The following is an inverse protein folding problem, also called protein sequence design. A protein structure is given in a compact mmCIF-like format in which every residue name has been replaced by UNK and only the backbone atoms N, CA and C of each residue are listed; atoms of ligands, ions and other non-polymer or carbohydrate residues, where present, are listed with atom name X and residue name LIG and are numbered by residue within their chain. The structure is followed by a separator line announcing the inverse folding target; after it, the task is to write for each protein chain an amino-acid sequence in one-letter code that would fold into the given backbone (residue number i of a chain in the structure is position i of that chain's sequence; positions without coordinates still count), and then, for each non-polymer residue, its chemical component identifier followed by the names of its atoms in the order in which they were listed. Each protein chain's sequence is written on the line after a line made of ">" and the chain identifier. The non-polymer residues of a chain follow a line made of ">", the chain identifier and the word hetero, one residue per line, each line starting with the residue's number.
data_IF_712626511439
#
_entry.id   IF_712626511439
#
_cell.length_a   1.000
_cell.length_b   1.000
_cell.length_c   1.000
_cell.angle_alpha   90.00
_cell.angle_beta   90.00
_cell.angle_gamma   90.00
#
_symmetry.space_group_name_H-M   'P 1'
#
loop_
_entity.id
_entity.type
_entity.pdbx_description
1 polymer ?
#
# COMPACT_ATOMS: atom_id res chain seq x y z
N UNK A 1 9.97 -31.90 -6.42
CA UNK A 1 7.89 -32.29 -7.16
C UNK A 1 7.62 -31.00 -6.74
N UNK A 2 7.47 -30.10 -7.62
CA UNK A 2 7.59 -28.53 -8.44
C UNK A 2 6.22 -28.10 -8.48
N UNK A 3 5.83 -27.58 -7.64
CA UNK A 3 4.22 -26.58 -7.53
C UNK A 3 4.57 -25.45 -8.11
N UNK A 4 4.21 -25.55 -10.00
CA UNK A 4 4.50 -24.21 -10.39
C UNK A 4 3.07 -23.59 -10.08
N UNK A 5 3.11 -22.43 -9.61
CA UNK A 5 1.95 -21.11 -9.42
C UNK A 5 1.06 -21.02 -10.71
N UNK A 6 0.35 -21.20 -11.57
CA UNK A 6 -0.48 -20.49 -12.44
C UNK A 6 -0.62 -18.66 -12.49
N UNK A 7 0.41 -18.06 -13.26
CA UNK A 7 -0.39 -16.50 -13.03
C UNK A 7 -1.51 -16.77 -13.99
N UNK A 8 -2.60 -16.32 -13.60
CA UNK A 8 -3.88 -15.97 -14.54
C UNK A 8 -3.48 -14.76 -15.61
N UNK A 9 -2.92 -14.77 -16.78
CA UNK A 9 -3.02 -13.84 -17.59
C UNK A 9 -4.51 -13.77 -18.43
N UNK A 10 -5.23 -12.66 -18.20
CA UNK A 10 -6.46 -12.39 -18.87
C UNK A 10 -6.30 -11.42 -20.01
N UNK A 11 -6.72 -12.58 -20.91
CA UNK A 11 -6.20 -12.43 -22.78
C UNK A 11 -7.91 -11.62 -22.72
N UNK A 12 -7.44 -10.37 -23.58
CA UNK A 12 -8.73 -9.77 -24.13
C UNK A 12 -8.36 -9.79 -25.73
N UNK A 13 -9.38 -9.81 -26.48
CA UNK A 13 -9.55 -9.99 -27.59
C UNK A 13 -9.23 -9.24 -28.62
N UNK A 14 -8.54 -8.73 -29.68
CA UNK A 14 -8.51 -7.46 -29.97
C UNK A 14 -9.66 -7.45 -31.55
N UNK A 15 -10.57 -6.40 -31.58
CA UNK A 15 -11.48 -6.39 -32.93
C UNK A 15 -11.16 -4.64 -33.10
N UNK A 16 -10.27 -4.93 -34.83
CA UNK A 16 -10.45 -3.26 -35.45
C UNK A 16 -12.14 -3.42 -36.30
N UNK A 17 -12.48 -1.70 -36.21
CA UNK A 17 -12.81 -1.21 -37.64
C UNK A 17 -12.44 0.12 -36.74
N UNK A 18 -12.07 0.45 -38.95
CA UNK A 18 -11.69 1.83 -39.10
C UNK A 18 -12.76 3.40 -39.45
N UNK A 19 -12.77 4.12 -38.85
CA UNK A 19 -14.06 5.12 -39.76
C UNK A 19 -13.43 6.26 -39.07
N UNK A 20 -13.57 7.35 -40.70
CA UNK A 20 -13.17 8.53 -40.51
C UNK A 20 -14.42 9.70 -40.21
N UNK A 21 -13.41 10.73 -39.76
CA UNK A 21 -14.44 12.18 -40.42
C UNK A 21 -14.99 13.07 -39.50
N UNK A 22 -14.42 13.96 -39.41
CA UNK A 22 -14.97 15.81 -39.72
C UNK A 22 -14.61 16.25 -38.46
N UNK A 23 -14.10 17.55 -38.19
CA UNK A 23 -14.29 18.90 -37.00
C UNK A 23 -15.55 19.22 -37.14
N UNK A 24 -15.57 19.81 -35.99
CA UNK A 24 -16.59 21.23 -35.67
C UNK A 24 -15.69 21.93 -34.48
N UNK A 25 -15.82 23.18 -34.72
CA UNK A 25 -15.22 24.01 -33.41
C UNK A 25 -15.96 24.68 -32.77
N UNK A 26 -16.04 24.41 -31.28
CA UNK A 26 -17.25 24.82 -30.30
C UNK A 26 -16.21 25.21 -29.15
N UNK A 27 -16.78 27.09 -29.14
CA UNK A 27 -16.12 27.45 -27.99
C UNK A 27 -17.10 27.02 -26.60
N UNK A 28 -15.58 26.50 -25.88
CA UNK A 28 -15.49 25.56 -24.77
C UNK A 28 -15.88 26.54 -23.56
N UNK A 29 -16.78 27.38 -23.18
CA UNK A 29 -17.47 27.45 -21.48
C UNK A 29 -16.55 27.04 -20.81
N UNK A 30 -16.13 26.98 -19.85
CA UNK A 30 -15.27 26.68 -18.65
C UNK A 30 -16.10 25.88 -17.89
N UNK A 31 -16.61 24.63 -17.96
CA UNK A 31 -17.44 24.26 -16.62
C UNK A 31 -16.44 23.44 -15.58
N UNK A 32 -16.79 24.58 -14.37
CA UNK A 32 -15.94 24.21 -13.15
C UNK A 32 -16.18 23.22 -12.87
N UNK A 33 -15.60 21.83 -13.45
CA UNK A 33 -15.91 20.90 -12.51
C UNK A 33 -15.68 20.54 -11.33
N UNK A 34 -17.13 19.90 -10.25
CA UNK A 34 -16.95 20.26 -8.85
C UNK A 34 -15.43 19.45 -8.75
N UNK A 35 -14.73 19.28 -7.37
CA UNK A 35 -13.42 18.91 -7.09
C UNK A 35 -13.58 17.50 -6.66
N UNK A 36 -13.49 16.25 -7.47
CA UNK A 36 -13.73 14.98 -7.91
C UNK A 36 -13.70 14.77 -6.13
N UNK A 37 -14.48 13.91 -5.00
CA UNK A 37 -14.52 13.45 -4.00
C UNK A 37 -13.51 12.75 -3.79
N UNK A 38 -12.43 12.53 -2.84
CA UNK A 38 -11.70 11.43 -3.50
C UNK A 38 -12.32 9.86 -2.58
N UNK A 39 -11.84 9.06 -3.36
CA UNK A 39 -12.35 7.62 -3.76
C UNK A 39 -12.27 7.02 -2.32
N UNK A 40 -11.47 7.68 -1.49
CA UNK A 40 -10.71 6.88 -0.10
C UNK A 40 -11.57 8.03 0.77
N UNK A 41 -12.65 8.36 0.78
CA UNK A 41 -13.32 9.14 2.07
C UNK A 41 -14.24 7.68 2.54
N UNK A 42 -13.94 8.00 3.84
CA UNK A 42 -14.89 7.37 5.01
C UNK A 42 -15.45 7.76 5.96
N UNK A 43 -16.41 7.75 6.98
CA UNK A 43 -17.27 8.45 7.59
C UNK A 43 -16.03 7.53 8.80
N UNK A 44 -15.02 8.60 9.45
CA UNK A 44 -13.82 8.45 10.54
C UNK A 44 -14.23 8.56 12.14
N UNK A 45 -15.96 8.96 11.86
CA UNK A 45 -16.54 8.75 13.29
C UNK A 45 -17.54 7.18 13.74
N UNK A 46 -17.57 6.44 12.56
CA UNK A 46 -18.01 5.23 12.54
C UNK A 46 -17.08 4.62 13.39
N UNK A 47 -18.26 3.23 14.20
CA UNK A 47 -17.38 2.39 15.14
C UNK A 47 -16.24 2.01 14.56
N UNK A 48 -14.90 1.61 15.19
CA UNK A 48 -14.26 0.64 15.01
C UNK A 48 -14.29 -0.54 15.15
N UNK A 49 -14.88 -0.92 15.93
CA UNK A 49 -15.93 -2.30 16.78
C UNK A 49 -14.62 -3.28 16.47
N UNK A 50 -13.66 -2.86 16.89
CA UNK A 50 -12.29 -3.50 17.52
C UNK A 50 -12.48 -4.40 18.01
N UNK A 51 -11.78 -5.69 18.27
CA UNK A 51 -12.05 -6.78 18.65
C UNK A 51 -10.14 -7.25 18.46
N UNK A 52 -9.87 -7.94 20.48
CA UNK A 52 -9.07 -8.93 20.21
C UNK A 52 -9.93 -10.20 20.01
N UNK A 53 -9.16 -11.30 19.04
CA UNK A 53 -9.66 -12.36 19.22
C UNK A 53 -8.38 -13.60 19.56
N UNK A 54 -7.93 -13.25 20.15
CA UNK A 54 -7.07 -13.99 21.10
C UNK A 54 -5.28 -14.04 20.75
N UNK A 55 -4.45 -14.97 21.26
CA UNK A 55 -2.73 -14.69 21.57
C UNK A 55 -2.48 -15.71 20.07
N UNK A 56 -1.64 -15.34 19.31
CA UNK A 56 -1.79 -16.05 18.27
C UNK A 56 -0.13 -16.98 19.03
N UNK A 57 0.23 -18.16 18.91
CA UNK A 57 0.80 -19.14 19.23
C UNK A 57 2.41 -18.82 18.15
N UNK A 58 3.40 -19.21 18.38
CA UNK A 58 4.35 -19.22 17.65
C UNK A 58 5.82 -18.82 18.51
N UNK A 59 6.63 -18.92 18.01
CA UNK A 59 8.11 -18.68 18.47
C UNK A 59 8.22 -16.83 18.21
N UNK A 60 7.64 -16.05 18.42
CA UNK A 60 7.89 -14.34 18.29
C UNK A 60 8.60 -13.83 19.55
N UNK A 61 9.39 -13.24 18.90
CA UNK A 61 9.93 -12.48 20.18
C UNK A 61 9.12 -11.40 21.00
N UNK A 62 8.28 -11.58 20.73
CA UNK A 62 6.91 -10.41 21.20
C UNK A 62 5.65 -10.88 21.10
N UNK A 63 4.66 -11.08 22.21
CA UNK A 63 3.40 -11.43 22.24
C UNK A 63 2.74 -10.97 21.28
N UNK A 64 1.94 -11.94 19.86
CA UNK A 64 1.13 -11.13 19.07
C UNK A 64 -0.11 -11.73 19.46
N UNK A 65 -1.12 -10.71 19.22
CA UNK A 65 -2.57 -11.03 19.02
C UNK A 65 -3.18 -10.89 17.77
N UNK A 66 -3.73 -11.50 17.47
CA UNK A 66 -5.16 -11.78 16.20
C UNK A 66 -6.37 -10.81 16.66
N UNK A 67 -6.30 -9.82 15.83
CA UNK A 67 -7.47 -8.63 16.04
C UNK A 67 -7.90 -8.43 14.78
N UNK A 68 -9.32 -8.02 14.83
CA UNK A 68 -10.18 -7.50 13.93
C UNK A 68 -10.32 -5.84 14.20
N UNK A 69 -11.30 -5.36 12.95
CA UNK A 69 -11.75 -4.05 13.06
C UNK A 69 -12.96 -3.97 12.05
N UNK A 70 -13.82 -2.95 11.82
CA UNK A 70 -14.38 -2.37 10.91
C UNK A 70 -14.08 -1.37 10.17
N UNK A 71 -14.46 -1.68 8.65
CA UNK A 71 -14.23 -0.74 7.47
C UNK A 71 -15.21 -0.61 6.95
N UNK A 72 -15.80 -0.04 5.79
CA UNK A 72 -16.98 0.05 4.81
C UNK A 72 -16.81 -1.18 4.34
N UNK A 73 -15.87 -1.61 3.70
CA UNK A 73 -15.53 -3.08 2.92
C UNK A 73 -16.07 -4.02 3.89
N UNK A 74 -16.15 -4.47 5.42
CA UNK A 74 -16.72 -4.83 6.00
C UNK A 74 -15.24 -5.19 6.79
N UNK A 75 -15.31 -6.32 7.70
CA UNK A 75 -14.34 -6.79 8.93
C UNK A 75 -12.66 -7.12 8.20
N UNK A 76 -11.93 -6.12 8.36
CA UNK A 76 -10.54 -5.93 8.56
C UNK A 76 -9.73 -7.16 9.24
N UNK A 77 -8.83 -8.02 9.41
CA UNK A 77 -8.40 -8.80 9.99
C UNK A 77 -6.81 -8.66 10.31
N UNK A 78 -6.39 -8.30 10.93
CA UNK A 78 -4.92 -7.83 11.11
C UNK A 78 -4.23 -8.67 12.32
N UNK A 79 -2.92 -8.93 12.84
CA UNK A 79 -1.84 -9.39 13.60
C UNK A 79 -1.55 -8.04 14.26
N UNK A 80 -1.56 -7.84 15.40
CA UNK A 80 -0.78 -6.69 16.13
C UNK A 80 0.37 -6.72 17.39
N UNK A 81 1.36 -6.55 17.25
CA UNK A 81 2.25 -6.64 18.06
C UNK A 81 2.89 -5.54 19.44
N UNK A 82 2.28 -5.74 20.29
CA UNK A 82 2.36 -4.21 21.19
C UNK A 82 3.67 -4.37 22.14
N UNK A 83 4.91 -3.89 22.31
CA UNK A 83 5.75 -3.47 23.10
C UNK A 83 5.80 -3.46 24.50
N UNK A 84 6.19 -4.47 25.26
CA UNK A 84 6.10 -4.23 27.13
C UNK A 84 6.68 -3.14 27.50
N UNK A 85 6.29 -2.77 28.36
CA UNK A 85 6.71 -1.27 29.09
C UNK A 85 6.02 -0.22 28.56
N UNK A 86 5.77 0.69 29.51
CA UNK A 86 4.82 2.22 29.35
C UNK A 86 5.74 3.27 28.77
N UNK A 87 4.89 4.19 28.30
CA UNK A 87 4.69 5.02 27.67
C UNK A 87 4.44 4.86 25.99
N UNK A 88 3.86 5.59 25.51
CA UNK A 88 4.07 6.00 24.43
C UNK A 88 5.24 5.88 22.98
N UNK A 89 4.94 4.63 21.93
CA UNK A 89 5.63 4.33 21.16
C UNK A 89 5.43 4.56 19.50
N UNK A 90 6.25 4.73 18.62
CA UNK A 90 5.80 4.53 17.14
C UNK A 90 5.18 3.41 16.75
N UNK A 91 4.29 2.97 15.66
CA UNK A 91 3.70 2.40 15.13
C UNK A 91 3.81 2.08 13.70
N UNK A 92 3.89 0.89 13.05
CA UNK A 92 4.40 0.63 11.89
C UNK A 92 3.51 -0.23 11.31
N UNK A 93 2.61 -0.27 10.22
CA UNK A 93 1.97 -1.05 9.38
C UNK A 93 2.26 -1.77 8.30
N UNK A 94 2.13 -3.11 8.14
CA UNK A 94 2.99 -3.41 7.26
C UNK A 94 2.05 -4.19 6.34
N UNK A 95 1.76 -4.27 4.42
CA UNK A 95 1.24 -4.70 3.93
C UNK A 95 1.92 -5.55 3.07
N UNK A 96 1.42 -6.67 2.58
CA UNK A 96 1.74 -7.78 1.77
C UNK A 96 1.38 -7.47 0.57
N UNK A 97 1.84 -8.26 -0.45
CA UNK A 97 1.62 -8.42 -1.79
C UNK A 97 0.06 -9.11 -2.03
N UNK A 98 -0.17 -9.16 -3.70
CA UNK A 98 -1.10 -9.69 -3.91
C UNK A 98 -1.16 -11.78 -3.84
N UNK A 99 -2.23 -12.03 -3.46
CA UNK A 99 -2.58 -13.37 -3.01
C UNK A 99 -1.96 -13.56 -1.87
N UNK A 100 -1.34 -12.77 -1.08
CA UNK A 100 -1.21 -12.92 0.47
C UNK A 100 -1.96 -12.41 1.32
N UNK A 101 -2.13 -12.36 2.58
CA UNK A 101 -2.46 -12.21 3.78
C UNK A 101 -1.42 -11.64 4.99
N UNK A 102 -2.41 -10.86 5.83
CA UNK A 102 -1.61 -10.32 7.34
C UNK A 102 -0.62 -11.43 7.54
N UNK A 103 -0.03 -12.57 7.32
CA UNK A 103 1.09 -13.52 7.90
C UNK A 103 2.45 -13.36 7.32
N UNK A 104 2.56 -12.52 6.06
CA UNK A 104 3.65 -12.27 5.53
C UNK A 104 4.30 -11.53 5.94
N UNK A 105 4.20 -10.73 6.73
CA UNK A 105 4.84 -9.73 7.59
C UNK A 105 5.20 -10.16 8.98
N UNK A 106 4.28 -10.82 9.27
CA UNK A 106 3.93 -11.20 11.18
C UNK A 106 4.97 -10.98 11.67
N UNK A 107 6.62 -11.75 11.86
CA UNK A 107 7.58 -11.77 12.22
C UNK A 107 8.17 -10.28 12.24
N UNK A 108 8.38 -9.49 11.07
CA UNK A 108 8.35 -7.57 10.90
C UNK A 108 7.52 -7.63 11.96
N UNK A 109 6.25 -7.47 12.30
CA UNK A 109 5.62 -6.66 13.11
C UNK A 109 6.20 -7.14 14.55
N UNK A 110 6.35 -8.45 14.74
CA UNK A 110 6.72 -8.56 16.26
C UNK A 110 8.16 -8.12 15.89
N UNK A 111 9.18 -8.54 15.26
CA UNK A 111 10.29 -7.30 15.71
C UNK A 111 10.56 -6.20 15.57
N UNK A 112 9.77 -5.12 15.02
CA UNK A 112 9.24 -4.10 15.51
C UNK A 112 8.87 -3.46 16.51
N UNK A 113 7.75 -4.42 17.46
CA UNK A 113 7.40 -4.96 19.02
C UNK A 113 8.77 -4.75 19.83
N UNK A 114 9.58 -5.86 19.53
CA UNK A 114 11.05 -6.05 20.08
C UNK A 114 11.76 -4.55 20.23
N UNK A 115 11.58 -3.66 19.09
CA UNK A 115 11.97 -2.80 19.19
C UNK A 115 11.48 -1.77 19.76
N UNK A 116 10.44 -1.76 20.29
CA UNK A 116 9.47 -0.64 21.00
C UNK A 116 8.83 0.39 19.83
N UNK A 117 8.17 -0.31 18.95
CA UNK A 117 7.43 0.41 17.99
C UNK A 117 5.92 -0.54 17.66
N UNK A 118 4.83 -0.55 18.31
CA UNK A 118 3.74 -1.28 18.07
C UNK A 118 3.91 -1.86 16.24
N UNK A 119 3.65 -2.79 16.05
CA UNK A 119 3.68 -3.44 14.29
C UNK A 119 2.37 -4.09 14.19
N UNK A 120 1.38 -3.70 12.95
CA UNK A 120 0.75 -4.04 12.94
C UNK A 120 0.62 -4.83 11.18
N UNK A 121 0.10 -6.24 11.46
CA UNK A 121 -0.22 -6.12 9.92
C UNK A 121 -1.89 -6.96 9.72
N UNK A 122 -2.52 -6.24 8.39
CA UNK A 122 -3.55 -6.96 8.25
C UNK A 122 -3.88 -7.41 7.05
N UNK A 123 -4.70 -8.08 6.66
CA UNK A 123 -5.77 -8.99 5.21
C UNK A 123 -5.58 -7.82 4.36
N UNK A 124 -6.05 -7.25 3.37
CA UNK A 124 -6.04 -6.15 2.50
C UNK A 124 -7.19 -7.07 1.65
N UNK A 125 -8.47 -6.71 1.89
CA UNK A 125 -10.10 -6.24 1.33
C UNK A 125 -10.08 -7.14 -0.25
N UNK A 126 -8.58 -6.63 -0.77
CA UNK A 126 -8.57 -7.20 -2.19
C UNK A 126 -8.15 -8.65 -2.27
N UNK A 127 -7.12 -9.45 -0.85
CA UNK A 127 -7.18 -10.31 -0.94
C UNK A 127 -8.03 -12.02 -0.67
N UNK A 128 -9.46 -11.14 -0.13
CA UNK A 128 -10.39 -11.96 0.10
C UNK A 128 -11.92 -11.42 -0.85
N UNK A 129 -11.88 -10.43 -1.75
CA UNK A 129 -12.67 -10.15 -2.56
C UNK A 129 -13.57 -11.00 -3.67
N UNK A 130 -12.70 -12.35 -3.38
CA UNK A 130 -12.91 -13.67 -4.16
C UNK A 130 -12.55 -13.37 -6.07
N UNK A 131 -13.12 -14.39 -6.76
CA UNK A 131 -12.95 -14.29 -8.00
C UNK A 131 -13.94 -13.13 -9.08
N UNK A 132 -13.44 -12.35 -9.83
CA UNK A 132 -14.40 -11.44 -10.47
C UNK A 132 -16.18 -12.30 -10.87
N UNK A 133 -16.97 -12.31 -11.01
CA UNK A 133 -18.38 -12.84 -11.80
C UNK A 133 -18.00 -12.97 -12.98
N UNK A 134 -18.59 -13.72 -13.55
CA UNK A 134 -18.35 -13.98 -14.95
C UNK A 134 -19.30 -13.12 -15.98
N UNK A 135 -19.10 -12.59 -17.37
CA UNK A 135 -19.84 -12.04 -17.79
C UNK A 135 -19.48 -10.11 -17.53
N UNK A 136 -18.92 -10.16 -16.53
CA UNK A 136 -18.66 -8.36 -16.15
C UNK A 136 -17.95 -7.90 -17.61
N UNK A 137 -19.05 -6.73 -18.15
CA UNK A 137 -18.23 -5.60 -19.15
C UNK A 137 -17.09 -4.77 -18.63
N UNK A 138 -16.27 -4.70 -19.74
CA UNK A 138 -14.97 -3.98 -19.10
C UNK A 138 -15.13 -2.65 -18.19
N UNK A 139 -16.30 -2.38 -17.90
CA UNK A 139 -16.39 -0.64 -17.36
C UNK A 139 -16.30 -1.38 -15.97
N UNK A 140 -17.31 -2.18 -16.23
CA UNK A 140 -18.01 -3.43 -14.74
C UNK A 140 -16.93 -3.90 -14.34
N UNK A 141 -16.01 -4.62 -14.66
CA UNK A 141 -14.54 -5.35 -14.07
C UNK A 141 -14.06 -4.04 -13.59
N UNK A 142 -13.75 -3.06 -14.15
CA UNK A 142 -12.62 -1.43 -14.04
C UNK A 142 -13.53 -1.10 -12.60
N UNK A 143 -14.19 -0.66 -12.73
CA UNK A 143 -15.48 0.21 -11.31
C UNK A 143 -15.54 -0.89 -10.17
N UNK A 144 -15.24 -2.39 -10.35
CA UNK A 144 -15.36 -3.63 -9.54
C UNK A 144 -13.50 -3.10 -8.59
N UNK A 145 -12.37 -3.29 -9.94
CA UNK A 145 -11.24 -3.30 -9.45
C UNK A 145 -10.85 -2.41 -8.91
N UNK A 146 -11.32 -0.72 -8.84
CA UNK A 146 -11.64 0.73 -8.71
C UNK A 146 -11.53 0.38 -7.09
N UNK A 147 -12.90 -0.22 -6.97
CA UNK A 147 -13.73 -0.14 -5.60
C UNK A 147 -13.26 -0.83 -4.45
N UNK A 148 -12.32 -2.21 -5.08
CA UNK A 148 -11.38 -3.11 -4.30
C UNK A 148 -10.12 -2.67 -3.61
N UNK A 149 -9.56 -1.66 -4.40
CA UNK A 149 -8.52 -1.04 -4.29
C UNK A 149 -8.68 0.22 -3.46
N UNK A 150 -10.02 0.82 -3.62
CA UNK A 150 -10.17 2.14 -2.59
C UNK A 150 -10.18 1.17 -1.48
N UNK A 151 -11.25 0.25 -1.19
CA UNK A 151 -11.55 -0.70 -0.08
C UNK A 151 -9.86 -1.12 0.95
N UNK A 152 -8.98 -1.46 0.27
CA UNK A 152 -7.51 -1.82 0.69
C UNK A 152 -7.28 -0.20 1.58
N UNK A 153 -7.01 0.73 0.81
CA UNK A 153 -6.66 1.68 0.89
C UNK A 153 -7.47 2.29 2.58
N UNK A 154 -8.63 2.42 1.98
CA UNK A 154 -9.82 2.65 3.48
C UNK A 154 -9.27 1.76 4.70
N UNK A 155 -8.91 0.91 4.85
CA UNK A 155 -8.66 -0.39 5.26
C UNK A 155 -7.30 -0.01 6.10
N UNK A 156 -6.28 0.11 5.52
CA UNK A 156 -5.20 0.82 5.72
C UNK A 156 -5.07 2.04 6.96
N UNK A 157 -6.35 3.01 5.80
CA UNK A 157 -6.81 4.59 7.23
C UNK A 157 -7.34 3.85 8.00
N UNK A 158 -8.13 3.03 8.18
CA UNK A 158 -8.97 2.41 9.21
C UNK A 158 -7.63 1.94 10.45
N UNK A 159 -7.40 1.16 9.95
CA UNK A 159 -5.70 0.76 10.55
C UNK A 159 -5.16 1.63 11.60
N UNK A 160 -4.91 3.24 10.53
CA UNK A 160 -4.27 3.92 11.48
C UNK A 160 -5.23 4.53 12.49
N UNK A 161 -6.70 4.88 12.27
CA UNK A 161 -7.84 5.11 13.73
C UNK A 161 -7.41 4.10 14.78
N UNK A 162 -7.32 2.85 14.19
CA UNK A 162 -6.87 1.71 15.32
C UNK A 162 -6.13 1.81 16.31
N UNK A 163 -4.73 2.31 15.28
CA UNK A 163 -3.59 2.69 16.41
C UNK A 163 -3.45 4.31 17.31
N UNK A 164 -4.10 5.24 16.61
CA UNK A 164 -4.09 6.50 17.08
C UNK A 164 -5.41 6.01 18.61
N UNK A 165 -6.16 4.85 18.52
CA UNK A 165 -6.80 5.01 19.12
C UNK A 165 -6.54 4.44 20.65
N UNK A 166 -5.07 3.73 20.75
CA UNK A 166 -4.17 2.87 21.38
C UNK A 166 -3.30 3.66 22.25
N UNK A 167 -3.69 3.00 23.40
CA UNK A 167 -2.71 4.35 24.58
C UNK A 167 -1.31 4.24 24.72
N UNK A 168 -0.81 2.98 24.14
CA UNK A 168 0.14 2.68 23.74
C UNK A 168 1.25 3.46 22.54
N UNK A 169 0.19 3.82 21.67
CA UNK A 169 1.11 4.45 20.61
C UNK A 169 1.04 6.04 20.32
N UNK A 170 2.13 6.62 20.04
CA UNK A 170 2.15 8.06 19.49
C UNK A 170 1.66 8.29 17.99
N UNK A 171 0.43 8.75 18.22
CA UNK A 171 -0.23 8.86 16.55
C UNK A 171 0.26 9.73 16.01
N UNK A 172 1.30 10.59 16.23
CA UNK A 172 2.36 11.56 15.35
C UNK A 172 3.70 10.84 14.74
N UNK A 173 3.43 9.32 15.24
CA UNK A 173 4.61 8.43 14.63
C UNK A 173 4.23 7.34 13.90
N UNK A 174 3.79 7.25 13.34
CA UNK A 174 2.71 6.07 11.95
C UNK A 174 3.70 5.73 11.18
N UNK A 175 4.34 4.96 10.97
CA UNK A 175 5.05 4.20 9.69
C UNK A 175 4.01 3.28 8.85
N UNK A 176 4.31 3.14 7.31
CA UNK A 176 3.96 2.04 6.41
C UNK A 176 5.03 1.49 6.14
N UNK A 177 4.85 0.40 5.42
CA UNK A 177 5.77 -0.59 5.03
C UNK A 177 4.58 -1.23 4.02
N UNK A 178 5.31 -1.54 2.46
CA UNK A 178 4.17 -2.33 1.60
C UNK A 178 5.22 -2.88 0.66
N UNK A 179 4.73 -4.40 0.23
CA UNK A 179 5.39 -4.88 -0.62
C UNK A 179 4.39 -5.01 -1.46
N UNK A 180 4.66 -5.23 -2.95
CA UNK A 180 4.25 -5.45 -4.44
C UNK A 180 2.80 -4.59 -4.40
N UNK A 181 1.79 -5.18 -4.55
CA UNK A 181 0.59 -4.52 -4.09
C UNK A 181 0.36 -3.68 -3.11
N UNK A 182 0.93 -4.16 -1.36
CA UNK A 182 0.81 -3.35 -0.36
C UNK A 182 1.58 -2.26 -0.62
N UNK A 183 2.47 -2.13 -1.52
CA UNK A 183 3.48 -1.28 -1.67
C UNK A 183 2.96 0.40 -2.50
N UNK A 184 1.61 -0.38 -3.41
CA UNK A 184 1.12 0.26 -4.23
C UNK A 184 0.17 1.17 -2.89
N UNK A 185 -0.93 0.41 -2.43
CA UNK A 185 -1.61 0.65 -1.57
C UNK A 185 -1.03 1.56 -0.68
N UNK A 186 -0.05 1.73 -0.06
CA UNK A 186 0.99 2.21 1.08
C UNK A 186 1.49 3.81 0.15
N UNK A 187 1.44 4.03 -1.32
CA UNK A 187 1.93 5.16 -2.02
C UNK A 187 0.86 5.83 -2.08
N UNK A 188 -0.84 5.26 -2.00
CA UNK A 188 -1.88 6.24 -2.50
C UNK A 188 -2.33 6.79 -1.08
N UNK A 189 -2.11 5.48 -0.02
CA UNK A 189 -2.34 5.78 1.47
C UNK A 189 -1.61 6.77 2.21
N UNK A 190 -0.54 6.86 1.69
CA UNK A 190 1.03 8.23 2.24
C UNK A 190 0.49 9.28 1.73
N UNK A 191 -0.21 9.47 0.70
CA UNK A 191 -0.63 10.95 0.13
C UNK A 191 -1.95 11.07 0.44
N UNK A 192 -2.55 10.34 0.96
CA UNK A 192 -4.42 10.38 1.22
C UNK A 192 -4.40 10.60 3.19
N UNK A 193 -3.65 10.32 3.41
CA UNK A 193 -3.32 9.98 5.39
C UNK A 193 -1.85 10.83 5.41
N UNK A 194 -2.28 11.81 6.26
CA UNK A 194 -1.15 13.24 6.74
C UNK A 194 -0.97 12.62 7.95
N UNK A 195 -0.97 11.57 8.65
CA UNK A 195 -0.51 10.63 9.97
C UNK A 195 0.08 9.92 9.91
N UNK A 196 0.86 9.55 8.34
CA UNK A 196 1.59 8.71 8.39
C UNK A 196 3.25 9.63 8.00
N UNK A 197 4.02 9.03 8.52
CA UNK A 197 5.03 10.04 8.50
C UNK A 197 6.78 9.51 8.15
N UNK A 198 6.51 8.08 7.60
CA UNK A 198 7.42 7.35 7.16
C UNK A 198 6.60 6.25 6.26
N UNK A 199 7.28 6.05 5.27
CA UNK A 199 6.47 5.08 4.27
C UNK A 199 7.73 4.65 3.41
N UNK A 200 8.03 3.08 3.40
CA UNK A 200 8.77 2.51 2.80
C UNK A 200 8.22 1.53 1.57
N UNK A 201 8.61 1.59 0.70
CA UNK A 201 7.62 0.80 -0.86
C UNK A 201 8.83 0.08 -1.34
N UNK A 202 8.45 -1.42 -1.07
CA UNK A 202 9.44 -2.50 -1.51
C UNK A 202 8.91 -2.65 -2.63
N UNK A 203 9.22 -3.07 -3.80
CA UNK A 203 9.38 -3.46 -5.37
C UNK A 203 7.89 -2.98 -5.69
N UNK A 204 7.16 -1.92 -5.82
CA UNK A 204 6.62 -1.32 -5.66
C UNK A 204 6.04 -0.09 -6.71
N UNK A 205 5.37 -0.01 -8.16
CA UNK A 205 5.20 -0.02 -9.19
C UNK A 205 4.13 1.37 -10.04
N UNK A 206 4.60 2.03 -10.70
CA UNK A 206 3.24 2.95 -11.40
C UNK A 206 1.87 1.87 -11.64
N UNK A 207 1.14 2.11 -11.44
CA UNK A 207 0.01 1.30 -12.57
C UNK A 207 0.25 1.78 -13.77
N UNK A 208 -0.12 0.37 -14.90
CA UNK A 208 0.17 0.87 -16.39
C UNK A 208 -0.82 1.43 -17.14
N UNK A 209 -1.29 2.65 -16.38
CA UNK A 209 -2.43 3.52 -17.01
C UNK A 209 -2.70 2.91 -18.89
N UNK A 210 -1.86 3.87 -19.15
CA UNK A 210 -1.45 4.08 -20.45
C UNK A 210 -1.80 3.12 -21.65
N UNK A 211 -1.54 1.62 -21.04
CA UNK A 211 -1.83 -0.11 -21.64
C UNK A 211 -2.88 -0.17 -21.43
N UNK A 212 -3.64 0.04 -20.28
CA UNK A 212 -4.88 -0.49 -19.84
C UNK A 212 -5.61 0.36 -20.81
N UNK A 213 -5.41 1.85 -21.02
CA UNK A 213 -6.54 2.60 -22.18
C UNK A 213 -5.98 2.25 -23.50
N UNK A 214 -5.01 1.60 -23.93
CA UNK A 214 -4.47 1.99 -25.35
C UNK A 214 -4.95 0.17 -25.54
N UNK A 215 -5.40 -0.64 -24.60
CA UNK A 215 -6.20 -2.02 -25.08
C UNK A 215 -7.59 -1.68 -24.67
N UNK A 216 -8.31 -0.34 -24.83
CA UNK A 216 -9.52 -0.57 -24.29
C UNK A 216 -10.34 0.43 -25.59
N UNK A 217 -11.63 -0.34 -26.31
CA UNK A 217 -12.60 0.35 -27.08
C UNK A 217 -12.14 2.16 -27.24
N UNK A 218 -11.98 2.91 -28.08
CA UNK A 218 -11.68 4.00 -28.14
C UNK A 218 -12.89 4.86 -27.78
N UNK A 219 -13.92 4.80 -27.75
CA UNK A 219 -15.47 5.33 -26.76
C UNK A 219 -15.27 4.96 -25.26
N UNK A 220 -14.46 3.85 -24.23
CA UNK A 220 -14.56 3.92 -23.22
C UNK A 220 -12.95 4.17 -22.68
N UNK A 221 -12.05 4.68 -23.41
CA UNK A 221 -10.61 5.31 -23.05
C UNK A 221 -10.60 6.66 -22.34
N UNK A 222 -10.95 7.26 -22.22
CA UNK A 222 -11.60 8.38 -21.56
C UNK A 222 -12.35 8.47 -20.39
N UNK A 223 -13.13 7.34 -19.82
CA UNK A 223 -13.46 6.84 -18.76
C UNK A 223 -12.59 5.95 -18.16
N UNK A 224 -11.77 5.28 -18.87
CA UNK A 224 -11.24 4.30 -18.15
C UNK A 224 -9.84 5.25 -17.58
N UNK A 225 -9.10 5.87 -18.52
CA UNK A 225 -8.18 7.04 -17.92
C UNK A 225 -8.74 7.88 -16.76
N UNK A 226 -9.45 8.21 -16.76
CA UNK A 226 -10.22 9.15 -15.39
C UNK A 226 -10.44 8.23 -14.46
N UNK A 227 -10.66 7.08 -14.87
CA UNK A 227 -11.33 6.10 -13.50
C UNK A 227 -9.88 5.73 -12.64
N UNK A 228 -8.78 4.97 -13.39
CA UNK A 228 -7.50 4.52 -12.77
C UNK A 228 -6.42 5.77 -12.45
N UNK A 229 -7.18 7.31 -13.17
CA UNK A 229 -6.48 8.51 -12.70
C UNK A 229 -6.89 8.38 -11.07
N UNK A 230 -8.03 8.14 -10.88
CA UNK A 230 -8.26 8.42 -8.90
C UNK A 230 -7.44 7.40 -8.06
N UNK A 231 -7.19 6.84 -8.69
CA UNK A 231 -6.29 5.42 -7.36
C UNK A 231 -4.72 5.37 -7.99
N UNK A 232 -4.14 6.42 -8.69
CA UNK A 232 -3.15 6.75 -9.61
C UNK A 232 -2.31 6.44 -8.19
N UNK A 233 -1.28 5.27 -8.09
CA UNK A 233 0.03 5.75 -6.70
C UNK A 233 0.83 6.79 -7.29
N UNK A 234 1.23 6.84 -8.31
CA UNK A 234 1.93 8.13 -8.55
C UNK A 234 1.14 9.57 -8.76
N UNK A 235 -0.03 9.99 -8.72
CA UNK A 235 -1.09 11.09 -8.54
C UNK A 235 -0.85 11.14 -6.58
N UNK A 236 -0.81 10.03 -5.76
CA UNK A 236 -1.19 10.06 -4.81
C UNK A 236 0.50 10.14 -3.77
N UNK A 237 1.24 9.53 -4.30
CA UNK A 237 2.69 9.56 -3.52
C UNK A 237 2.86 11.27 -3.32
N UNK A 238 2.93 12.25 -5.02
CA UNK A 238 3.91 13.28 -4.52
C UNK A 238 3.01 13.92 -3.46
N UNK A 239 1.72 13.43 -3.21
CA UNK A 239 1.10 14.22 -1.70
C UNK A 239 1.77 13.99 -0.40
N UNK A 240 2.29 12.63 -0.67
CA UNK A 240 2.87 12.51 0.91
C UNK A 240 4.08 13.25 1.27
N UNK A 241 4.28 13.07 2.74
CA UNK A 241 5.34 14.26 3.12
C UNK A 241 7.10 14.14 3.01
N UNK A 242 7.17 15.53 2.39
CA UNK A 242 8.74 15.29 1.78
C UNK A 242 10.01 14.53 2.64
N UNK A 243 10.24 14.04 1.90
CA UNK A 243 11.96 13.34 2.97
C UNK A 243 11.18 11.88 3.49
N UNK A 244 9.57 11.94 3.27
CA UNK A 244 9.06 10.31 4.02
C UNK A 244 8.72 9.06 3.41
N UNK A 245 9.44 9.27 2.21
CA UNK A 245 9.58 7.83 1.56
C UNK A 245 10.92 7.49 1.01
N UNK A 246 10.69 6.10 1.34
CA UNK A 246 11.58 5.06 1.10
C UNK A 246 11.52 4.44 -0.09
N UNK A 247 11.82 4.10 -1.37
CA UNK A 247 11.60 3.17 -2.48
C UNK A 247 13.08 2.19 -2.29
N UNK A 248 12.72 0.95 -2.46
CA UNK A 248 13.38 -0.03 -2.31
C UNK A 248 13.03 -1.24 -3.35
N UNK A 249 13.86 -1.29 -4.65
CA UNK A 249 13.88 -1.95 -5.92
C UNK A 249 14.77 -2.90 -6.12
N UNK A 250 14.12 -4.21 -6.90
CA UNK A 250 15.02 -5.40 -7.12
C UNK A 250 15.71 -4.75 -8.48
N UNK A 251 16.93 -5.01 -8.31
CA UNK A 251 17.51 -4.82 -10.71
C UNK A 251 16.64 -5.90 -11.52
N UNK A 252 16.86 -7.13 -11.00
CA UNK A 252 16.28 -8.32 -11.50
C UNK A 252 15.01 -8.88 -11.00
N UNK A 253 13.80 -7.24 -10.74
CA UNK A 253 12.92 -7.53 -10.91
C UNK A 253 12.14 -7.85 -12.40
N UNK A 254 11.01 -9.31 -11.97
CA UNK A 254 10.42 -9.65 -13.35
C UNK A 254 8.88 -9.76 -13.50
N UNK A 255 8.64 -9.18 -12.20
CA UNK A 255 7.09 -8.69 -11.98
C UNK A 255 6.92 -7.40 -12.05
N UNK A 256 7.31 -6.50 -11.46
CA UNK A 256 7.30 -5.01 -11.80
C UNK A 256 8.07 -4.49 -13.05
N UNK A 257 7.49 -3.91 -14.34
CA UNK A 257 8.47 -3.49 -14.96
C UNK A 257 9.49 -2.64 -14.53
N UNK A 258 10.64 -1.96 -14.53
CA UNK A 258 11.58 -1.23 -14.13
C UNK A 258 11.18 -0.03 -15.00
N UNK A 259 10.46 0.77 -15.67
CA UNK A 259 10.04 1.98 -16.12
C UNK A 259 8.59 2.46 -14.78
N UNK A 260 7.88 1.36 -14.38
CA UNK A 260 6.95 1.09 -13.26
C UNK A 260 7.87 2.07 -12.46
N UNK A 261 8.52 1.22 -11.74
CA UNK A 261 9.36 1.38 -10.35
C UNK A 261 10.12 2.83 -10.64
N UNK A 262 10.37 3.20 -11.52
CA UNK A 262 11.28 4.40 -11.86
C UNK A 262 9.95 5.68 -12.20
N UNK A 263 9.29 4.94 -12.62
CA UNK A 263 8.33 6.19 -12.53
C UNK A 263 7.30 6.74 -11.19
N UNK A 264 7.26 5.52 -10.53
CA UNK A 264 6.91 5.62 -9.47
C UNK A 264 7.74 6.49 -8.21
N UNK A 265 9.12 6.57 -8.31
CA UNK A 265 10.64 6.82 -7.56
C UNK A 265 10.05 8.65 -7.99
N UNK A 266 10.39 9.11 -9.47
CA UNK A 266 10.25 10.36 -10.11
C UNK A 266 8.82 10.67 -9.36
N UNK A 267 7.84 10.53 -9.49
CA UNK A 267 6.62 11.16 -8.81
C UNK A 267 6.42 11.05 -7.43
N UNK A 268 7.55 10.70 -6.38
CA UNK A 268 8.00 10.82 -5.24
C UNK A 268 7.72 11.91 -5.21
N UNK A 269 7.93 12.55 -3.30
CA UNK A 269 7.92 14.19 -3.43
C UNK A 269 9.41 14.16 -2.88
N UNK A 270 9.92 15.54 -3.14
CA UNK A 270 11.65 15.95 -2.64
C UNK A 270 11.88 15.26 -1.30
N UNK A 271 13.41 14.30 -1.42
CA UNK A 271 13.92 13.93 -0.54
C UNK A 271 13.55 12.18 -0.13
N UNK A 272 12.75 12.19 -1.17
CA UNK A 272 12.44 10.52 -1.18
C UNK A 272 13.60 9.90 -1.58
N UNK A 273 13.79 8.93 -0.90
CA UNK A 273 15.22 7.82 -1.16
C UNK A 273 15.00 6.68 -1.92
N UNK A 274 15.44 6.35 -3.33
CA UNK A 274 15.61 5.17 -4.10
C UNK A 274 16.77 4.51 -3.95
N UNK A 275 16.47 3.34 -3.87
CA UNK A 275 17.68 2.06 -3.45
C UNK A 275 17.26 0.63 -4.11
N UNK A 276 18.39 0.61 -4.86
CA UNK A 276 18.38 -0.74 -5.61
C UNK A 276 19.34 -2.00 -5.23
N UNK A 277 18.68 -3.09 -5.31
CA UNK A 277 19.01 -4.06 -4.78
C UNK A 277 19.61 -5.10 -5.72
N UNK A 278 20.68 -5.95 -5.51
CA UNK A 278 20.92 -6.90 -6.38
C UNK A 278 20.01 -8.38 -5.91
N UNK A 279 18.73 -8.31 -6.70
CA UNK A 279 17.82 -9.07 -5.87
C UNK A 279 16.38 -8.62 -7.33
N UNK A 280 15.68 -10.22 -7.09
CA UNK A 280 14.35 -10.16 -7.64
C UNK A 280 13.17 -8.99 -7.06
N UNK A 281 12.06 -9.78 -7.56
CA UNK A 281 10.78 -9.33 -6.79
C UNK A 281 10.52 -9.35 -5.47
N UNK A 282 11.19 -10.40 -5.22
CA UNK A 282 11.54 -10.73 -3.29
C UNK A 282 12.70 -9.77 -3.13
N UNK A 283 12.46 -8.97 -2.17
CA UNK A 283 14.08 -7.96 -2.07
C UNK A 283 15.03 -8.93 -1.25
N UNK A 284 16.36 -8.74 -0.94
CA UNK A 284 17.46 -9.50 -0.07
C UNK A 284 17.61 -9.16 1.38
N UNK A 285 18.33 -9.61 1.92
CA UNK A 285 18.34 -8.97 3.83
C UNK A 285 18.83 -7.49 3.65
N UNK A 286 19.38 -6.76 2.50
CA UNK A 286 20.10 -5.97 2.57
C UNK A 286 18.77 -4.50 2.81
N UNK A 287 18.15 -4.97 1.39
CA UNK A 287 16.91 -4.39 1.53
C UNK A 287 15.81 -3.83 2.91
N UNK A 288 15.95 -4.86 4.18
CA UNK A 288 15.35 -5.14 5.13
C UNK A 288 15.89 -4.57 6.09
N UNK A 289 17.49 -4.73 6.25
CA UNK A 289 17.94 -3.76 7.12
C UNK A 289 17.87 -2.44 6.75
N UNK A 290 17.77 -1.47 5.75
CA UNK A 290 18.22 -0.06 5.15
C UNK A 290 16.56 0.18 5.53
N UNK A 291 15.54 -0.56 4.99
CA UNK A 291 14.38 -0.29 5.79
C UNK A 291 14.15 0.34 7.37
N UNK A 292 14.86 -0.80 7.86
CA UNK A 292 14.52 -0.69 9.56
C UNK A 292 16.00 0.66 9.99
N UNK A 293 16.43 0.85 9.11
CA UNK A 293 17.17 2.15 9.67
C UNK A 293 16.96 3.18 9.22
N UNK A 294 15.98 3.13 8.07
CA UNK A 294 15.21 3.90 7.47
C UNK A 294 14.25 4.38 8.73
N UNK A 295 12.97 3.56 9.24
CA UNK A 295 11.90 4.18 10.08
C UNK A 295 12.81 4.32 11.50
N UNK A 296 14.16 3.73 11.88
CA UNK A 296 14.56 4.39 12.99
C UNK A 296 15.00 5.92 12.77
N UNK A 297 15.06 6.18 11.57
CA UNK A 297 15.85 7.80 11.75
C UNK A 297 14.19 8.40 11.72
N UNK A 298 13.41 7.90 11.18
CA UNK A 298 12.00 8.68 10.57
C UNK A 298 10.94 8.95 11.75
N UNK A 299 10.72 7.88 12.97
CA UNK A 299 10.00 7.55 13.82
C UNK A 299 10.91 7.31 14.59
N UNK A 300 11.90 7.40 15.45
CA UNK A 300 12.65 7.28 16.39
C UNK A 300 12.70 5.98 17.11
N UNK A 301 12.57 4.88 16.32
CA UNK A 301 12.09 3.62 16.93
C UNK A 301 13.71 3.44 17.59
N UNK A 302 13.88 3.23 18.69
CA UNK A 302 14.97 2.42 19.43
C UNK A 302 15.41 1.08 19.43
N UNK A 303 16.46 0.98 18.90
CA UNK A 303 16.53 -0.26 18.94
C UNK A 303 17.14 -0.78 20.27
N UNK A 304 17.23 -2.29 20.46
CA UNK A 304 18.15 -2.54 21.37
C UNK A 304 19.20 -2.06 21.79
N UNK A 305 20.04 -1.17 22.60
CA UNK A 305 20.94 -1.00 22.97
C UNK A 305 22.06 -1.72 22.43
N UNK A 306 23.04 -2.35 21.33
CA UNK A 306 23.60 -3.31 21.26
C UNK A 306 24.71 -3.27 22.52
N UNK A 307 25.22 -3.79 23.64
CA UNK A 307 26.04 -3.32 25.03
C UNK A 307 27.84 -3.46 23.67
N UNK A 308 28.20 -2.68 23.67
CA UNK A 308 29.56 -2.27 23.35
C UNK A 308 29.62 -1.45 21.95
N UNK A 309 28.21 -0.66 21.77
CA UNK A 309 28.51 0.18 20.27
C UNK A 309 29.56 1.90 20.86
N UNK A 310 30.21 1.86 21.13
CA UNK A 310 31.27 3.29 21.08
C UNK A 310 30.23 4.02 20.31
N UNK A 311 29.80 5.11 20.39
CA UNK A 311 29.66 6.21 19.62
C UNK A 311 30.97 6.71 19.83
N UNK A 312 32.11 6.64 18.80
CA UNK A 312 33.34 6.99 18.93
C UNK A 312 33.10 8.97 18.24
N UNK A 313 33.91 10.07 18.48
CA UNK A 313 33.80 11.24 18.33
C UNK A 313 33.76 11.70 16.65
#
# INVERSE_FOLDING_TARGET
>A
MGLRGRAAAVALAALAVAGCGAGADTTRTAVTRPAAVSPFRYDASAPLAYRNLGRVNGPYPIAVDDVSYAAPSGRVEGYLAVPPGEGRVPAVIYLHGSGENRQRFLLAAAWAAGRRAVGMTLTLPSSTAGAPPAGLTPSQSLARDRRIFAADVIAVRRAVDVLAGLPQVDPRRIGLVGWSLGARVAAVTAGAEPRIRATVLMSGGALPVSAYVAQAPATLRPQIRASLTQIDPLRWIARARPGSVLLQDGRRDEIVPRPALLALAKAAPKGSLLRWYAAGHELNPQAYRDQLAFLQQKLPIRGPSVPGARTGP
#
